data_IF_566990959949
#
_entry.id   IF_566990959949
#
_cell.length_a   1.000
_cell.length_b   1.000
_cell.length_c   1.000
_cell.angle_alpha   90.00
_cell.angle_beta   90.00
_cell.angle_gamma   90.00
#
_symmetry.space_group_name_H-M   'P 1'
#
loop_
_entity.id
_entity.type
_entity.pdbx_description
1 polymer ?
#
# COMPACT_ATOMS: atom_id res chain seq x y z
N UNK A 1 -0.05 5.07 14.04
CA UNK A 1 -0.09 5.28 15.53
C UNK A 1 0.25 6.97 16.15
N UNK A 2 -0.47 7.31 17.31
CA UNK A 2 0.38 8.59 18.12
C UNK A 2 1.65 8.84 17.60
N UNK A 3 2.58 7.75 18.18
CA UNK A 3 4.07 7.45 17.90
C UNK A 3 4.33 7.46 16.31
N UNK A 4 3.55 7.66 15.43
CA UNK A 4 3.96 7.49 13.84
C UNK A 4 3.85 8.99 13.73
N UNK A 5 2.93 9.87 13.99
CA UNK A 5 2.80 11.39 13.41
C UNK A 5 3.07 11.93 14.16
N UNK A 6 3.83 11.63 15.86
CA UNK A 6 5.05 12.72 16.18
C UNK A 6 6.42 13.03 15.98
N UNK A 7 6.56 11.67 15.20
CA UNK A 7 8.22 11.35 14.55
C UNK A 7 8.04 12.03 12.65
N UNK A 8 7.24 12.08 12.23
CA UNK A 8 7.13 12.23 10.89
C UNK A 8 6.77 13.86 10.22
N UNK A 9 6.03 14.34 11.20
CA UNK A 9 6.18 16.01 10.95
C UNK A 9 7.86 16.71 11.06
N UNK A 10 8.20 16.31 12.13
CA UNK A 10 9.53 16.57 12.38
C UNK A 10 10.59 15.88 11.36
N UNK A 11 10.46 15.06 10.54
CA UNK A 11 11.43 14.30 9.63
C UNK A 11 10.99 15.05 8.63
N UNK A 12 9.79 15.28 8.26
CA UNK A 12 9.72 16.05 7.20
C UNK A 12 10.09 17.38 6.91
N UNK A 13 10.00 18.13 7.76
CA UNK A 13 10.55 19.88 8.49
C UNK A 13 12.41 19.25 8.27
N UNK A 14 12.87 18.55 8.69
CA UNK A 14 14.26 18.51 8.63
C UNK A 14 14.89 18.10 6.96
N UNK A 15 13.96 17.28 6.45
CA UNK A 15 14.20 16.81 4.90
C UNK A 15 14.09 17.81 4.53
N UNK A 16 13.39 18.94 4.59
CA UNK A 16 13.11 19.77 3.40
C UNK A 16 14.11 20.79 3.85
N UNK A 17 14.39 20.84 4.88
CA UNK A 17 15.71 22.02 5.55
C UNK A 17 17.00 21.71 4.78
N UNK A 18 16.84 19.85 4.98
CA UNK A 18 18.66 19.33 4.34
C UNK A 18 18.39 19.72 2.25
N UNK A 19 16.95 19.86 2.13
CA UNK A 19 16.95 20.15 0.06
C UNK A 19 17.14 21.81 0.63
N UNK A 20 16.60 22.73 1.52
CA UNK A 20 17.00 23.73 1.24
C UNK A 20 15.31 24.67 0.77
N UNK A 21 14.53 23.60 0.93
CA UNK A 21 13.13 24.04 0.02
C UNK A 21 12.13 24.20 1.64
N UNK A 22 11.06 25.16 1.10
CA UNK A 22 10.11 25.79 1.98
C UNK A 22 9.02 24.17 1.72
N UNK A 23 7.99 23.89 2.45
CA UNK A 23 6.70 23.32 1.44
C UNK A 23 5.80 23.96 0.46
N UNK A 24 5.67 24.95 0.37
CA UNK A 24 5.26 25.93 -0.75
C UNK A 24 6.07 25.97 -1.95
N UNK A 25 7.25 25.47 -1.85
CA UNK A 25 8.12 25.57 -3.27
C UNK A 25 7.66 23.92 -3.72
N UNK A 26 7.38 22.86 -3.35
CA UNK A 26 6.92 21.64 -3.74
C UNK A 26 5.22 21.85 -4.99
N UNK A 27 5.30 20.99 -5.65
CA UNK A 27 4.53 21.03 -6.61
C UNK A 27 3.32 20.36 -6.07
N UNK A 28 3.39 18.93 -5.43
CA UNK A 28 2.45 18.18 -4.80
C UNK A 28 3.01 17.71 -3.70
N UNK A 29 2.37 16.93 -2.69
CA UNK A 29 2.46 15.77 -1.80
C UNK A 29 1.58 14.43 -1.80
N UNK A 30 2.68 13.69 -2.50
CA UNK A 30 2.66 12.48 -2.65
C UNK A 30 2.33 11.47 -1.63
N UNK A 31 1.19 10.64 -1.43
CA UNK A 31 1.49 9.66 -0.23
C UNK A 31 0.75 8.24 -0.72
N UNK A 32 0.85 7.30 0.30
CA UNK A 32 0.56 5.91 0.02
C UNK A 32 -0.93 5.96 0.35
N UNK A 33 -2.00 5.95 -0.61
CA UNK A 33 -3.38 6.40 0.01
C UNK A 33 -4.32 4.73 0.02
N UNK A 34 -3.54 3.54 -0.24
CA UNK A 34 -3.87 2.10 -0.19
C UNK A 34 -3.97 1.10 -1.23
N UNK A 35 -4.32 0.02 -0.72
CA UNK A 35 -4.65 -0.61 0.22
C UNK A 35 -3.18 -0.61 1.31
N UNK A 36 -3.81 -1.27 2.18
CA UNK A 36 -2.60 -1.10 3.66
C UNK A 36 -3.90 -1.21 4.79
N UNK A 37 -2.93 -0.47 5.87
CA UNK A 37 -2.87 -0.80 7.63
C UNK A 37 -3.84 0.23 7.76
N UNK A 38 -5.15 -0.04 8.05
CA UNK A 38 -5.90 0.84 8.63
C UNK A 38 -5.12 2.21 9.00
N UNK A 39 -4.75 2.17 10.10
CA UNK A 39 -4.23 3.15 10.87
C UNK A 39 -3.04 3.97 10.16
N UNK A 40 -2.20 2.71 9.31
CA UNK A 40 -1.04 3.49 8.44
C UNK A 40 -1.63 4.30 7.26
N UNK A 41 -3.32 3.84 6.94
CA UNK A 41 -3.69 4.87 5.87
C UNK A 41 -4.26 6.00 6.22
N UNK A 42 -4.76 6.25 7.19
CA UNK A 42 -5.25 7.31 7.95
C UNK A 42 -4.02 8.19 8.25
N UNK A 43 -3.42 7.76 9.04
CA UNK A 43 -2.08 8.59 9.12
C UNK A 43 -1.53 9.12 8.44
N UNK A 44 -1.26 8.66 6.98
CA UNK A 44 -0.44 8.82 6.04
C UNK A 44 -1.43 10.08 5.04
N UNK A 45 -2.61 9.69 4.88
CA UNK A 45 -3.50 10.69 4.47
C UNK A 45 -3.73 12.07 5.42
N UNK A 46 -3.68 11.85 6.97
CA UNK A 46 -4.07 12.87 7.64
C UNK A 46 -2.71 14.17 7.28
N UNK A 47 -1.94 13.59 7.50
CA UNK A 47 -0.31 14.23 7.42
C UNK A 47 -0.30 14.89 6.23
N UNK A 48 -0.54 14.54 4.96
CA UNK A 48 -0.32 14.70 3.47
C UNK A 48 -1.60 15.91 3.22
N UNK A 49 -2.55 15.67 3.92
CA UNK A 49 -3.73 16.69 4.27
C UNK A 49 -3.43 17.54 4.69
N UNK A 50 -3.22 17.73 5.74
CA UNK A 50 -2.67 19.21 6.70
C UNK A 50 -1.56 20.19 6.51
N UNK A 51 -0.14 19.50 5.55
CA UNK A 51 0.79 19.86 5.27
C UNK A 51 0.06 20.76 3.89
N UNK A 52 -0.65 19.59 2.91
CA UNK A 52 -0.98 20.11 1.61
C UNK A 52 -2.02 21.83 1.80
N UNK A 53 -3.06 20.82 2.58
CA UNK A 53 -3.95 22.53 3.03
C UNK A 53 -3.29 24.45 3.44
N UNK A 54 -2.13 23.49 4.47
CA UNK A 54 -1.53 24.73 4.84
C UNK A 54 -0.97 25.75 3.73
N UNK A 55 0.10 24.81 2.98
CA UNK A 55 0.64 24.73 1.91
C UNK A 55 -0.05 25.50 0.53
N UNK A 56 -1.65 24.91 0.60
CA UNK A 56 -2.14 25.57 -0.81
C UNK A 56 -1.57 24.34 -2.01
N UNK A 57 -1.15 23.51 -2.04
CA UNK A 57 -0.67 22.20 -2.66
C UNK A 57 -1.76 21.23 -3.17
N UNK A 58 -1.85 20.44 -4.21
CA UNK A 58 -2.84 19.52 -4.35
C UNK A 58 -1.99 18.04 -3.27
N UNK A 59 -2.82 17.50 -3.96
CA UNK A 59 -1.94 15.71 -3.03
C UNK A 59 -1.97 14.77 -3.76
N UNK A 60 -1.18 13.82 -3.89
CA UNK A 60 -0.97 12.66 -4.93
C UNK A 60 -1.55 11.19 -4.08
N UNK A 61 -2.86 10.80 -4.39
CA UNK A 61 -2.68 9.64 -3.77
C UNK A 61 -2.09 8.48 -4.59
N UNK A 62 -0.87 7.60 -3.93
CA UNK A 62 -0.42 6.98 -4.92
C UNK A 62 -1.13 5.21 -4.30
N UNK A 63 -0.98 4.85 -5.67
CA UNK A 63 -1.67 2.95 -5.15
C UNK A 63 -0.27 2.36 -4.40
N UNK A 64 -0.44 1.90 -2.97
CA UNK A 64 0.32 1.61 -2.35
C UNK A 64 1.11 0.28 -3.14
N UNK A 65 0.45 -0.69 -3.91
CA UNK A 65 0.54 -2.15 -4.67
C UNK A 65 1.42 -1.65 -6.10
N UNK A 66 0.55 -0.52 -6.53
CA UNK A 66 1.50 0.29 -7.48
C UNK A 66 3.31 0.41 -7.27
N UNK A 67 3.56 1.18 -6.25
CA UNK A 67 4.56 1.26 -5.30
C UNK A 67 5.34 0.08 -4.85
N UNK A 68 4.81 -1.07 -4.62
CA UNK A 68 5.68 -2.17 -4.66
C UNK A 68 5.99 -2.41 -5.68
N UNK A 69 5.07 -2.83 -7.42
CA UNK A 69 5.75 -3.07 -8.94
C UNK A 69 6.79 -2.17 -8.83
N UNK A 70 6.51 -0.63 -8.80
CA UNK A 70 7.77 0.23 -9.02
C UNK A 70 8.81 0.04 -8.73
N UNK A 71 8.91 -0.33 -7.31
CA UNK A 71 10.00 -1.09 -6.25
C UNK A 71 11.04 -2.10 -7.04
N UNK A 72 10.08 -3.39 -7.15
CA UNK A 72 10.46 -4.57 -7.70
C UNK A 72 11.15 -3.90 -9.10
N UNK A 73 10.69 -3.04 -10.15
CA UNK A 73 10.64 -2.93 -11.48
C UNK A 73 12.56 -1.94 -11.35
N UNK A 74 12.44 -0.84 -10.23
CA UNK A 74 13.52 -0.34 -10.25
C UNK A 74 15.41 -1.21 -9.84
N UNK A 75 14.48 -2.28 -8.74
CA UNK A 75 15.55 -3.61 -8.33
C UNK A 75 16.05 -4.33 -9.41
N UNK A 76 14.74 -4.96 -9.85
CA UNK A 76 15.38 -6.28 -10.76
C UNK A 76 14.53 -6.04 -12.28
N UNK A 77 14.45 -4.63 -12.86
CA UNK A 77 13.64 -4.80 -14.04
C UNK A 77 11.94 -5.16 -14.09
N UNK A 78 11.44 -5.75 -13.40
CA UNK A 78 10.01 -6.70 -13.71
C UNK A 78 9.29 -5.76 -14.18
N UNK A 79 8.06 -6.31 -15.27
CA UNK A 79 8.07 -5.20 -16.18
C UNK A 79 6.26 -5.19 -16.43
N UNK A 80 6.24 -7.53 -15.85
CA UNK A 80 4.59 -8.15 -14.99
C UNK A 80 4.76 -7.99 -13.63
N UNK A 81 4.01 -7.34 -13.32
CA UNK A 81 4.04 -7.66 -11.29
C UNK A 81 3.03 -8.05 -11.13
N UNK A 82 2.60 -9.02 -9.95
CA UNK A 82 1.50 -9.66 -9.10
C UNK A 82 2.39 -8.61 -7.94
N UNK A 83 1.48 -7.60 -7.79
CA UNK A 83 1.58 -6.79 -6.31
C UNK A 83 1.04 -7.54 -5.00
N UNK A 84 2.00 -8.12 -3.79
CA UNK A 84 1.00 -8.68 -2.85
C UNK A 84 1.99 -7.93 -1.40
N UNK A 85 0.46 -7.92 -0.29
CA UNK A 85 1.02 -7.20 0.80
C UNK A 85 0.00 -8.19 1.97
N UNK A 86 1.27 -8.34 2.76
CA UNK A 86 0.53 -9.16 4.24
C UNK A 86 -1.13 -8.13 4.64
N UNK A 87 -2.28 -8.68 4.38
CA UNK A 87 -3.41 -8.20 5.09
C UNK A 87 -3.15 -8.33 6.62
N UNK A 88 -2.93 -9.40 7.14
CA UNK A 88 -3.03 -10.01 8.22
C UNK A 88 -4.25 -10.71 8.07
N UNK A 89 -4.63 -11.24 8.77
CA UNK A 89 -6.11 -12.58 9.18
C UNK A 89 -5.63 -13.47 8.14
N UNK A 90 -5.19 -14.19 7.59
CA UNK A 90 -4.71 -14.67 6.54
C UNK A 90 -4.79 -14.40 5.34
N UNK A 91 -4.71 -13.41 5.00
CA UNK A 91 -5.24 -12.77 3.63
C UNK A 91 -4.34 -12.17 3.11
N UNK A 92 -3.93 -11.58 1.96
CA UNK A 92 -3.10 -10.66 1.45
C UNK A 92 -4.05 -9.73 0.51
N UNK A 93 -3.44 -8.46 0.36
CA UNK A 93 -3.94 -7.83 -0.38
C UNK A 93 -3.02 -8.55 -1.86
N UNK A 94 -3.69 -7.96 -3.17
CA UNK A 94 -2.93 -8.29 -4.42
C UNK A 94 -3.48 -7.23 -5.41
N UNK A 95 -2.76 -7.00 -6.09
CA UNK A 95 -3.34 -6.19 -7.41
C UNK A 95 -2.13 -6.45 -8.46
N UNK A 96 -2.18 -6.58 -9.97
CA UNK A 96 -1.90 -6.91 -11.40
C UNK A 96 -1.27 -5.67 -12.17
N UNK A 97 0.15 -5.70 -11.98
CA UNK A 97 0.44 -4.07 -12.62
C UNK A 97 1.47 -4.83 -13.91
N UNK A 98 0.95 -3.80 -15.09
CA UNK A 98 1.94 -4.12 -16.36
C UNK A 98 2.54 -2.62 -16.74
N UNK A 99 3.67 -2.42 -17.00
CA UNK A 99 4.39 -1.37 -17.03
C UNK A 99 4.26 -1.42 -18.77
N UNK A 100 4.20 -0.12 -18.90
CA UNK A 100 4.16 0.10 -20.69
C UNK A 100 5.19 1.08 -20.95
N UNK A 101 6.39 1.14 -20.16
CA UNK A 101 7.34 2.23 -20.35
C UNK A 101 7.28 3.35 -19.74
N UNK A 102 6.50 4.04 -19.64
CA UNK A 102 6.38 5.66 -19.01
C UNK A 102 5.12 5.13 -17.54
N UNK A 103 4.13 4.66 -17.53
CA UNK A 103 3.61 4.55 -16.65
C UNK A 103 2.99 2.63 -16.24
N UNK A 104 2.66 2.83 -15.42
CA UNK A 104 2.01 1.14 -14.67
C UNK A 104 0.49 1.05 -15.16
N UNK A 105 0.05 0.28 -15.19
CA UNK A 105 -1.59 0.14 -15.82
C UNK A 105 -2.22 -1.36 -14.88
N UNK A 106 -2.82 -1.18 -13.59
CA UNK A 106 -3.43 -2.09 -13.32
C UNK A 106 -4.63 -2.87 -14.43
N UNK A 107 -4.28 -4.46 -14.10
CA UNK A 107 -4.85 -5.25 -14.71
C UNK A 107 -5.65 -5.70 -13.80
N UNK A 108 -7.23 -5.60 -13.48
CA UNK A 108 -8.08 -5.33 -12.99
C UNK A 108 -8.35 -4.73 -11.86
N UNK A 109 -8.85 -4.91 -10.83
CA UNK A 109 -9.67 -4.93 -8.95
C UNK A 109 -8.39 -5.29 -8.36
N UNK A 110 -8.10 -4.57 -7.24
CA UNK A 110 -7.52 -5.46 -5.97
C UNK A 110 -8.14 -6.27 -5.51
N UNK A 111 -7.65 -6.89 -5.03
CA UNK A 111 -8.16 -8.46 -4.21
C UNK A 111 -7.35 -8.35 -3.05
N UNK A 112 -8.64 -8.64 -2.07
CA UNK A 112 -8.06 -9.36 -0.56
C UNK A 112 -8.88 -10.89 -0.11
N UNK A 113 -7.94 -11.15 -0.50
CA UNK A 113 -7.92 -13.02 -0.64
C UNK A 113 -6.94 -14.18 0.39
N UNK A 114 -6.96 -15.08 0.61
CA UNK A 114 -6.42 -15.97 1.02
C UNK A 114 -5.32 -16.07 0.08
N UNK A 115 -4.12 -16.39 0.99
CA UNK A 115 -2.74 -17.36 0.01
C UNK A 115 -3.35 -17.71 -1.18
N UNK A 116 -3.85 -18.70 -1.20
CA UNK A 116 -3.99 -19.77 -2.21
C UNK A 116 -4.97 -19.61 -3.20
N UNK A 117 -5.68 -18.67 -2.90
CA UNK A 117 -6.36 -18.02 -3.75
C UNK A 117 -5.64 -17.08 -5.44
N UNK A 118 -4.49 -16.99 -5.29
CA UNK A 118 -3.65 -16.05 -5.66
C UNK A 118 -3.26 -17.05 -6.84
N UNK A 119 -3.16 -16.75 -7.74
CA UNK A 119 -2.43 -17.31 -9.21
C UNK A 119 -1.89 -16.54 -10.28
N UNK A 120 -0.23 -17.08 -10.32
CA UNK A 120 0.75 -15.94 -11.17
C UNK A 120 0.35 -16.35 -12.26
N UNK A 121 0.55 -15.70 -13.53
CA UNK A 121 -0.01 -16.12 -15.14
C UNK A 121 1.74 -15.95 -15.05
N UNK A 122 1.73 -17.00 -16.69
CA UNK A 122 3.25 -17.22 -16.82
C UNK A 122 3.70 -15.59 -17.40
N UNK A 123 5.07 -15.59 -17.19
CA UNK A 123 6.10 -14.41 -17.35
C UNK A 123 5.64 -13.08 -16.33
N UNK A 124 4.83 -13.41 -15.36
CA UNK A 124 4.60 -12.39 -13.82
C UNK A 124 5.61 -13.08 -13.19
N UNK A 125 6.03 -11.44 -12.31
CA UNK A 125 6.67 -11.61 -11.37
C UNK A 125 6.02 -11.93 -10.07
N UNK A 126 5.93 -11.97 -9.09
CA UNK A 126 5.29 -11.90 -7.96
C UNK A 126 5.91 -11.27 -6.81
N UNK A 127 5.84 -9.78 -6.21
CA UNK A 127 6.39 -8.50 -5.72
C UNK A 127 6.19 -8.41 -4.22
N UNK A 128 6.24 -8.62 -3.27
CA UNK A 128 5.57 -7.96 -1.99
C UNK A 128 6.36 -8.48 -0.78
N UNK A 129 5.85 -7.96 0.04
CA UNK A 129 6.32 -9.00 1.27
C UNK A 129 5.52 -9.76 2.22
N UNK A 130 4.52 -10.30 1.72
CA UNK A 130 4.03 -11.56 2.03
C UNK A 130 4.47 -13.05 1.95
N UNK A 131 5.65 -13.09 1.78
CA UNK A 131 6.41 -14.32 1.71
C UNK A 131 7.14 -14.91 2.89
N UNK A 132 7.28 -14.00 3.69
CA UNK A 132 7.74 -14.24 5.35
C UNK A 132 6.51 -14.69 6.24
N UNK A 133 5.63 -14.40 5.67
CA UNK A 133 4.06 -14.58 6.38
C UNK A 133 3.51 -15.89 5.66
N UNK A 134 3.39 -16.33 4.20
CA UNK A 134 2.44 -17.17 3.78
C UNK A 134 3.59 -18.22 2.85
N UNK A 135 4.57 -17.86 2.62
CA UNK A 135 5.89 -18.84 2.03
C UNK A 135 5.36 -19.73 0.88
N UNK A 136 5.08 -20.77 1.02
CA UNK A 136 4.50 -21.95 0.10
C UNK A 136 3.18 -22.14 -0.26
N UNK A 137 2.61 -21.41 0.61
CA UNK A 137 1.07 -21.09 0.27
C UNK A 137 0.39 -20.04 -1.02
N UNK A 138 1.70 -18.96 -1.30
CA UNK A 138 2.09 -18.40 -2.44
C UNK A 138 2.30 -19.18 -3.60
N UNK A 139 1.71 -18.67 -5.03
CA UNK A 139 1.61 -19.39 -6.24
C UNK A 139 3.34 -19.77 -6.38
N UNK A 140 3.60 -20.46 -6.71
CA UNK A 140 4.85 -20.50 -7.31
C UNK A 140 5.74 -19.32 -8.72
N UNK A 141 6.30 -19.21 -8.72
CA UNK A 141 7.42 -18.35 -9.77
C UNK A 141 8.37 -17.59 -9.23
N UNK A 142 8.92 -16.67 -10.16
CA UNK A 142 9.55 -15.49 -9.70
C UNK A 142 8.88 -14.64 -8.49
N UNK A 143 10.10 -14.49 -7.56
CA UNK A 143 9.80 -13.50 -6.30
C UNK A 143 10.45 -12.37 -5.86
N UNK A 144 9.84 -11.52 -5.96
CA UNK A 144 11.02 -10.16 -5.50
C UNK A 144 10.57 -9.21 -4.22
N UNK A 145 11.38 -9.06 -3.28
CA UNK A 145 10.99 -9.09 -1.53
C UNK A 145 11.03 -7.42 -2.05
N UNK A 146 10.11 -6.93 -2.01
CA UNK A 146 9.52 -5.24 -2.08
C UNK A 146 8.58 -4.91 -1.06
N UNK A 147 8.62 -3.43 -1.09
CA UNK A 147 7.73 -2.48 -0.21
C UNK A 147 7.51 -1.53 -1.21
N UNK A 148 5.99 -0.47 -0.43
CA UNK A 148 5.79 0.69 -0.98
C UNK A 148 6.99 1.47 -0.27
N UNK A 149 7.98 1.81 -0.37
CA UNK A 149 8.51 2.86 -0.40
C UNK A 149 8.49 4.62 -0.33
N UNK A 150 8.92 5.34 0.32
CA UNK A 150 9.03 6.70 -0.08
C UNK A 150 9.63 6.98 -2.05
N UNK A 151 10.80 6.40 -2.19
CA UNK A 151 11.04 6.30 -3.68
C UNK A 151 10.51 5.86 -4.48
N UNK A 152 9.79 4.45 -4.44
CA UNK A 152 8.86 4.26 -5.17
C UNK A 152 7.93 5.28 -5.74
N UNK A 153 7.02 5.98 -4.18
CA UNK A 153 6.03 6.55 -4.35
C UNK A 153 6.06 8.08 -5.28
N UNK A 154 8.10 8.78 -5.01
CA UNK A 154 8.20 9.76 -5.57
C UNK A 154 8.50 9.65 -7.12
N UNK A 155 9.06 8.34 -7.46
CA UNK A 155 9.25 8.10 -8.75
C UNK A 155 8.09 7.96 -9.75
N UNK A 156 6.98 7.36 -9.19
CA UNK A 156 5.75 7.22 -10.12
C UNK A 156 4.72 9.04 -10.21
N UNK A 157 5.33 9.61 -8.64
CA UNK A 157 4.37 10.85 -9.03
C UNK A 157 4.41 11.49 -10.15
N UNK A 158 5.77 12.30 -11.23
CA UNK A 158 5.52 12.92 -12.28
C UNK A 158 4.71 12.49 -13.43
N UNK A 159 4.79 10.85 -13.58
CA UNK A 159 3.56 10.30 -14.54
C UNK A 159 1.83 10.62 -14.07
N UNK A 160 2.02 10.67 -12.64
CA UNK A 160 0.55 10.24 -12.14
C UNK A 160 -0.13 12.11 -11.75
N UNK A 161 1.53 12.78 -11.74
CA UNK A 161 0.88 14.50 -12.12
C UNK A 161 0.16 14.87 -13.65
N UNK A 162 1.24 14.59 -14.42
CA UNK A 162 0.99 14.74 -15.82
C UNK A 162 0.00 13.96 -16.38
N UNK A 163 -1.17 12.65 -15.58
CA UNK A 163 -2.01 12.68 -16.14
C UNK A 163 -3.37 12.91 -15.13
N UNK A 164 -3.14 14.04 -14.27
CA UNK A 164 -3.89 14.55 -13.40
C UNK A 164 -4.76 14.02 -12.26
N UNK A 165 -3.67 13.39 -11.92
CA UNK A 165 -4.26 12.32 -10.62
C UNK A 165 -4.13 13.42 -9.74
N UNK A 166 -3.82 14.21 -9.26
CA UNK A 166 -3.34 14.83 -8.33
C UNK A 166 -5.08 15.86 -7.93
N UNK A 167 -5.18 15.94 -6.42
CA UNK A 167 -6.74 16.36 -5.81
C UNK A 167 -6.50 17.69 -4.75
N UNK A 168 -7.63 18.57 -4.63
CA UNK A 168 -7.19 19.30 -3.55
C UNK A 168 -6.85 18.55 -2.41
N UNK A 169 -6.14 18.76 -1.23
CA UNK A 169 -6.12 18.87 0.33
C UNK A 169 -7.26 18.01 0.79
N UNK A 170 -8.05 18.69 0.67
CA UNK A 170 -9.86 17.75 1.47
C UNK A 170 -10.15 17.11 0.83
N UNK A 171 -9.73 16.31 -0.36
CA UNK A 171 -10.34 15.09 -1.30
C UNK A 171 -9.25 14.36 -1.16
N UNK A 172 -8.19 14.40 -0.55
CA UNK A 172 -7.66 13.41 -0.11
C UNK A 172 -8.44 12.42 0.84
N UNK A 173 -8.67 10.56 0.16
CA UNK A 173 -9.17 10.01 0.61
C UNK A 173 -7.96 8.65 0.72
N UNK A 174 -8.34 7.83 2.03
CA UNK A 174 -7.51 6.31 1.94
C UNK A 174 -8.45 5.56 1.50
N UNK A 175 -7.96 4.72 0.73
CA UNK A 175 -8.64 3.67 -0.39
C UNK A 175 -8.40 2.03 1.03
N UNK A 176 -9.48 1.95 1.06
CA UNK A 176 -9.87 0.75 1.57
C UNK A 176 -10.89 -0.29 1.40
N UNK A 177 -9.94 -1.90 1.29
CA UNK A 177 -10.19 -2.71 0.57
C UNK A 177 -11.19 -3.54 1.77
N UNK A 178 -10.41 -4.04 2.69
CA UNK A 178 -11.13 -4.44 4.10
C UNK A 178 -12.23 -3.96 4.68
N UNK A 179 -13.39 -3.78 4.12
CA UNK A 179 -14.42 -3.32 4.40
C UNK A 179 -15.16 -3.51 6.05
N UNK A 180 -14.41 -4.57 6.38
CA UNK A 180 -14.54 -5.19 8.46
C UNK A 180 -13.45 -5.30 8.54
N UNK A 181 -12.68 -4.49 9.50
CA UNK A 181 -11.46 -4.25 10.49
C UNK A 181 -11.59 -5.09 11.63
N UNK A 182 -12.84 -5.53 12.34
CA UNK A 182 -12.81 -5.58 13.67
C UNK A 182 -14.48 -6.59 13.60
N UNK A 183 -14.17 -8.46 14.43
CA UNK A 183 -15.50 -8.70 14.85
C UNK A 183 -15.98 -8.20 15.60
N UNK A 184 -17.23 -7.91 16.06
CA UNK A 184 -18.00 -7.80 16.90
C UNK A 184 -17.78 -8.44 18.09
N UNK A 185 -18.67 -8.00 19.71
CA UNK A 185 -18.28 -9.12 20.17
C UNK A 185 -18.96 -9.95 20.42
N UNK A 186 -19.88 -10.16 19.94
CA UNK A 186 -20.44 -11.50 19.50
C UNK A 186 -20.22 -12.71 18.85
N UNK A 187 -19.26 -12.24 17.47
CA UNK A 187 -18.72 -12.89 17.01
C UNK A 187 -17.68 -13.32 17.31
N UNK A 188 -16.66 -12.52 18.13
CA UNK A 188 -15.50 -13.19 18.91
C UNK A 188 -16.01 -14.33 20.46
N UNK A 189 -17.16 -13.82 20.87
CA UNK A 189 -17.73 -14.31 21.46
C UNK A 189 -17.78 -16.35 21.14
N UNK A 190 -18.86 -16.10 19.73
CA UNK A 190 -19.05 -17.22 19.06
C UNK A 190 -17.90 -18.29 18.57
N UNK A 191 -17.14 -17.53 18.01
CA UNK A 191 -15.30 -17.97 17.99
C UNK A 191 -14.61 -18.64 18.93
N UNK A 192 -14.89 -18.30 19.96
CA UNK A 192 -14.34 -18.75 21.58
C UNK A 192 -15.44 -19.94 21.55
N UNK A 193 -16.54 -19.64 21.31
CA UNK A 193 -17.43 -21.26 22.00
C UNK A 193 -17.03 -22.22 20.46
N UNK A 194 -16.90 -21.85 19.30
CA UNK A 194 -16.70 -22.45 18.54
C UNK A 194 -15.23 -23.46 18.45
N UNK A 195 -14.39 -23.01 18.83
CA UNK A 195 -13.47 -23.41 19.71
C UNK A 195 -13.31 -24.90 20.41
N UNK A 196 -14.19 -24.00 21.48
CA UNK A 196 -14.02 -25.06 22.89
C UNK A 196 -14.62 -26.15 22.23
N UNK A 197 -15.42 -26.52 21.67
CA UNK A 197 -16.39 -27.67 20.61
C UNK A 197 -15.50 -28.53 20.68
N UNK A 198 -14.36 -28.32 19.87
CA UNK A 198 -13.58 -29.48 19.30
C UNK A 198 -12.79 -30.80 20.36
N UNK A 199 -13.59 -31.28 20.62
CA UNK A 199 -12.78 -32.44 21.40
C UNK A 199 -11.24 -33.02 20.98
N UNK A 200 -10.54 -33.11 22.18
CA UNK A 200 -8.83 -33.25 21.89
C UNK A 200 -9.27 -35.04 21.82
N UNK A 201 -9.35 -35.20 20.68
CA UNK A 201 -9.06 -36.53 20.51
C UNK A 201 -7.74 -37.40 20.82
N UNK A 202 -7.24 -37.67 21.80
CA UNK A 202 -6.36 -38.72 21.96
C UNK A 202 -7.18 -39.48 22.96
#
# INVERSE_FOLDING_TARGET
GAQASSTLIPAIQALLAEAGLGLRQLDAIAFGHGPGSFTGLRAACSVAQGLAFGAGLPVLGVDTLMAVAEQARQQHGCTRVLAVLDARMDQVYAGAYEYGGDRWQRQGAFSLDRPEALALAPGWTLAGNAFDAYGGRLPAGPRVAARPDAAALVALAPALLAAGDAVPADQALPLYIRDKVAQTTDERAALKLAAARIPSSL
#
